data_IF_786905217761
#
_entry.id   IF_786905217761
#
_cell.length_a   1.000
_cell.length_b   1.000
_cell.length_c   1.000
_cell.angle_alpha   90.00
_cell.angle_beta   90.00
_cell.angle_gamma   90.00
#
_symmetry.space_group_name_H-M   'P 1'
#
loop_
_entity.id
_entity.type
_entity.pdbx_description
1 polymer ?
#
# COMPACT_ATOMS: atom_id res chain seq x y z
N UNK A 1 93.13 21.28 9.95
CA UNK A 1 92.78 20.82 8.73
C UNK A 1 93.12 19.53 8.62
N UNK A 2 91.72 18.85 8.81
CA UNK A 2 91.59 17.24 9.03
C UNK A 2 90.18 16.98 7.81
N UNK A 3 90.62 16.68 6.62
CA UNK A 3 89.54 16.08 5.92
C UNK A 3 88.97 14.63 6.04
N UNK A 4 87.85 14.59 6.66
CA UNK A 4 87.17 13.38 7.20
C UNK A 4 86.70 12.94 5.75
N UNK A 5 86.74 11.52 4.95
CA UNK A 5 86.46 10.58 4.16
C UNK A 5 84.97 9.94 4.49
N UNK A 6 83.97 9.94 3.66
CA UNK A 6 82.87 10.05 3.74
C UNK A 6 83.16 8.21 3.24
N UNK A 7 82.95 7.63 4.07
CA UNK A 7 82.27 6.19 4.01
C UNK A 7 81.23 6.04 3.08
N UNK A 8 81.52 5.21 2.14
CA UNK A 8 80.40 4.17 1.06
C UNK A 8 79.47 3.07 2.25
N UNK A 9 77.99 3.83 2.63
CA UNK A 9 77.19 2.01 2.95
C UNK A 9 77.17 0.95 1.61
N UNK A 10 77.28 -0.23 2.13
CA UNK A 10 77.00 -1.29 0.91
C UNK A 10 75.45 -1.17 1.24
N UNK A 11 74.90 -1.28 -0.05
CA UNK A 11 73.39 -1.53 -0.55
C UNK A 11 73.33 -2.81 0.23
N UNK A 12 71.91 -2.65 0.97
CA UNK A 12 71.12 -3.76 1.68
C UNK A 12 70.41 -4.53 0.33
N UNK A 13 70.61 -5.69 0.04
CA UNK A 13 69.93 -6.48 -1.11
C UNK A 13 68.42 -6.36 -0.73
N UNK A 14 67.67 -6.15 -1.79
CA UNK A 14 66.28 -6.04 -1.75
C UNK A 14 66.06 -7.81 -1.66
N UNK A 15 64.92 -7.61 -0.78
CA UNK A 15 64.34 -9.57 -0.37
C UNK A 15 63.30 -10.27 -1.82
N UNK A 16 63.71 -10.87 -2.19
CA UNK A 16 63.66 -11.85 -3.05
C UNK A 16 62.11 -11.58 -3.13
N UNK A 17 60.98 -11.22 -3.78
CA UNK A 17 59.20 -11.39 -3.99
C UNK A 17 59.40 -13.18 -3.51
N UNK A 18 58.29 -13.26 -2.52
CA UNK A 18 58.26 -14.50 -2.03
C UNK A 18 57.32 -15.27 -3.00
N UNK A 19 57.66 -16.63 -3.04
CA UNK A 19 56.83 -17.26 -4.19
C UNK A 19 55.46 -17.58 -3.51
N UNK A 20 54.32 -17.14 -3.28
CA UNK A 20 53.23 -17.93 -3.30
C UNK A 20 51.83 -16.79 -3.27
N UNK A 21 52.17 -15.79 -3.40
CA UNK A 21 50.66 -14.62 -3.86
C UNK A 21 50.22 -14.45 -5.18
N UNK A 22 49.74 -15.42 -5.92
CA UNK A 22 48.59 -15.41 -7.20
C UNK A 22 48.03 -16.78 -7.13
N UNK A 23 47.07 -17.07 -5.81
CA UNK A 23 46.21 -18.19 -6.07
C UNK A 23 44.95 -17.39 -6.41
N UNK A 24 44.59 -17.49 -7.57
CA UNK A 24 43.03 -17.01 -8.04
C UNK A 24 42.31 -17.89 -6.84
N UNK A 25 40.90 -17.65 -6.90
CA UNK A 25 39.99 -18.29 -5.55
C UNK A 25 40.23 -19.86 -6.03
N UNK A 26 40.30 -20.73 -5.61
CA UNK A 26 40.72 -22.22 -5.72
C UNK A 26 39.53 -22.37 -6.52
N UNK A 27 39.34 -23.34 -7.50
CA UNK A 27 38.15 -23.59 -8.08
C UNK A 27 37.23 -24.84 -7.63
N UNK A 28 37.76 -25.50 -6.51
CA UNK A 28 37.32 -26.24 -5.45
C UNK A 28 36.15 -25.71 -4.42
N UNK A 29 37.07 -24.39 -3.99
CA UNK A 29 36.09 -23.36 -3.14
C UNK A 29 35.04 -22.88 -4.11
N UNK A 30 35.00 -22.82 -5.52
CA UNK A 30 33.83 -22.10 -6.10
C UNK A 30 33.37 -23.08 -6.75
N UNK A 31 33.60 -24.35 -6.86
CA UNK A 31 32.78 -25.92 -6.74
C UNK A 31 31.64 -25.85 -5.78
N UNK A 32 32.16 -25.58 -4.52
CA UNK A 32 32.05 -26.11 -3.27
C UNK A 32 30.95 -25.46 -2.86
N UNK A 33 30.91 -23.85 -2.99
CA UNK A 33 29.64 -22.71 -2.62
C UNK A 33 28.70 -22.93 -3.76
N UNK A 34 28.91 -23.54 -4.87
CA UNK A 34 28.60 -23.96 -5.92
C UNK A 34 27.00 -24.84 -5.61
N UNK A 35 27.76 -25.67 -5.06
CA UNK A 35 27.14 -27.45 -4.77
C UNK A 35 26.45 -26.83 -3.11
N UNK A 36 26.40 -26.14 -2.10
CA UNK A 36 26.22 -25.61 -1.33
C UNK A 36 24.88 -24.86 -1.41
N UNK A 37 24.98 -23.61 -2.74
CA UNK A 37 23.69 -22.55 -3.09
C UNK A 37 23.04 -23.28 -4.12
N UNK A 38 23.00 -24.71 -4.74
CA UNK A 38 22.30 -25.87 -4.93
C UNK A 38 21.63 -26.42 -4.02
N UNK A 39 22.28 -26.81 -3.06
CA UNK A 39 21.43 -27.85 -1.99
C UNK A 39 20.96 -26.98 -0.96
N UNK A 40 20.91 -25.66 -0.92
CA UNK A 40 20.70 -24.67 0.12
C UNK A 40 19.07 -24.02 -0.55
N UNK A 41 18.80 -24.12 -2.23
CA UNK A 41 18.14 -24.01 -3.25
C UNK A 41 17.16 -25.07 -3.35
N UNK A 42 17.63 -26.21 -3.38
CA UNK A 42 16.93 -26.94 -3.18
C UNK A 42 15.95 -27.71 -1.91
N UNK A 43 16.55 -27.55 -0.85
CA UNK A 43 16.03 -27.56 0.81
C UNK A 43 14.94 -25.99 0.85
N UNK A 44 15.21 -24.94 0.53
CA UNK A 44 14.52 -23.82 0.05
C UNK A 44 13.23 -24.27 -1.02
N UNK A 45 13.43 -25.02 -1.92
CA UNK A 45 11.80 -25.67 -2.36
C UNK A 45 10.93 -26.47 -1.87
N UNK A 46 12.08 -27.54 -1.42
CA UNK A 46 11.06 -28.12 -0.52
C UNK A 46 10.01 -27.55 0.82
N UNK A 47 10.87 -27.01 1.15
CA UNK A 47 10.25 -26.44 2.86
C UNK A 47 8.64 -25.24 2.06
N UNK A 48 9.46 -24.53 1.12
CA UNK A 48 8.31 -23.13 0.91
C UNK A 48 7.71 -23.97 -0.39
N UNK A 49 7.96 -24.67 -1.34
CA UNK A 49 6.88 -25.01 -2.66
C UNK A 49 5.65 -25.20 -2.30
N UNK A 50 5.83 -26.29 -1.61
CA UNK A 50 4.31 -27.14 -1.10
C UNK A 50 3.55 -25.98 -1.08
N UNK A 51 4.14 -24.95 -0.05
CA UNK A 51 2.58 -23.56 0.64
C UNK A 51 3.02 -22.51 -0.83
N UNK A 52 4.09 -22.17 -1.43
CA UNK A 52 3.83 -21.30 -2.70
C UNK A 52 2.54 -22.53 -3.80
N UNK A 53 2.24 -23.65 -3.92
CA UNK A 53 1.69 -24.04 -5.00
C UNK A 53 0.56 -23.87 -4.58
N UNK A 54 -0.18 -24.31 -3.49
CA UNK A 54 -1.41 -24.26 -2.77
C UNK A 54 -1.87 -23.09 -2.89
N UNK A 55 -0.87 -21.67 -2.37
CA UNK A 55 -1.01 -20.28 -2.65
C UNK A 55 -1.20 -19.83 -4.13
N UNK A 56 -0.50 -20.60 -5.28
CA UNK A 56 -0.79 -20.19 -6.48
C UNK A 56 -2.21 -20.79 -6.96
N UNK A 57 -2.11 -22.04 -6.52
CA UNK A 57 -3.45 -22.87 -6.78
C UNK A 57 -5.15 -22.55 -6.47
N UNK A 58 -5.10 -21.68 -5.28
CA UNK A 58 -5.90 -20.95 -4.98
C UNK A 58 -6.16 -19.64 -5.19
N UNK A 59 -5.10 -18.82 -5.84
CA UNK A 59 -4.93 -17.57 -5.80
C UNK A 59 -5.30 -17.18 -7.47
N UNK A 60 -4.76 -18.03 -7.69
CA UNK A 60 -4.36 -18.11 -9.43
C UNK A 60 -5.30 -18.75 -10.60
N UNK A 61 -5.94 -19.71 -9.85
CA UNK A 61 -7.01 -20.53 -10.36
C UNK A 61 -8.06 -19.37 -10.96
N UNK A 62 -9.02 -18.87 -9.12
CA UNK A 62 -9.94 -18.42 -9.76
C UNK A 62 -9.65 -16.80 -10.35
N UNK A 63 -8.36 -16.01 -10.22
CA UNK A 63 -8.06 -15.19 -11.74
C UNK A 63 -8.27 -15.62 -12.58
N UNK A 64 -7.49 -16.98 -13.48
CA UNK A 64 -7.82 -16.80 -14.66
C UNK A 64 -9.52 -17.73 -15.01
N UNK A 65 -9.64 -17.85 -14.43
CA UNK A 65 -11.68 -18.01 -14.01
C UNK A 65 -11.95 -17.32 -14.63
N UNK A 66 -11.95 -15.99 -14.17
CA UNK A 66 -12.30 -14.97 -14.20
C UNK A 66 -12.22 -14.60 -15.48
N UNK A 67 -10.72 -14.29 -16.18
CA UNK A 67 -10.32 -13.77 -17.10
C UNK A 67 -11.08 -14.92 -18.19
N UNK A 68 -11.43 -16.02 -17.86
CA UNK A 68 -12.13 -17.24 -18.76
C UNK A 68 -13.61 -16.51 -19.35
N UNK A 69 -13.83 -16.20 -18.16
CA UNK A 69 -15.75 -16.45 -17.88
C UNK A 69 -15.95 -14.67 -18.52
N UNK A 70 -15.01 -13.73 -18.46
CA UNK A 70 -15.29 -12.28 -19.18
C UNK A 70 -15.08 -12.23 -20.97
N UNK A 71 -14.40 -13.39 -21.39
CA UNK A 71 -14.49 -13.28 -22.84
C UNK A 71 -16.06 -14.29 -23.07
N UNK A 72 -16.86 -14.45 -22.31
CA UNK A 72 -18.46 -15.17 -22.67
C UNK A 72 -19.16 -14.53 -22.49
N UNK A 73 -20.84 -14.23 -22.85
CA UNK A 73 -21.85 -13.94 -22.39
C UNK A 73 -22.36 -15.00 -21.81
N UNK A 74 -22.18 -15.03 -20.55
CA UNK A 74 -22.75 -15.87 -19.21
C UNK A 74 -23.33 -15.56 -18.30
N UNK A 75 -24.36 -15.85 -18.45
CA UNK A 75 -25.87 -15.66 -17.12
C UNK A 75 -26.03 -16.81 -16.72
N UNK A 76 -25.92 -16.80 -14.97
CA UNK A 76 -26.06 -18.17 -14.09
C UNK A 76 -27.68 -18.75 -14.35
N UNK A 77 -28.63 -17.30 -14.71
CA UNK A 77 -30.19 -17.71 -15.15
C UNK A 77 -30.04 -18.39 -16.42
N UNK A 78 -29.32 -18.31 -17.15
CA UNK A 78 -29.30 -19.28 -18.94
C UNK A 78 -28.60 -19.79 -18.66
N UNK A 79 -27.80 -21.23 -18.06
CA UNK A 79 -26.09 -21.73 -18.23
C UNK A 79 -25.86 -21.96 -19.73
N UNK A 80 -26.90 -22.82 -20.19
CA UNK A 80 -27.09 -23.37 -21.84
C UNK A 80 -26.72 -22.66 -23.11
N UNK A 81 -26.78 -21.21 -22.68
CA UNK A 81 -26.61 -19.89 -23.27
C UNK A 81 -25.31 -19.68 -23.44
N UNK A 82 -24.43 -19.97 -22.98
CA UNK A 82 -22.96 -19.13 -22.62
C UNK A 82 -22.89 -19.82 -24.46
N UNK A 83 -22.44 -17.92 -24.95
CA UNK A 83 -21.74 -18.15 -26.26
C UNK A 83 -20.46 -17.04 -25.79
N UNK A 84 -19.44 -17.17 -26.89
CA UNK A 84 -18.37 -16.36 -27.11
C UNK A 84 -17.91 -15.16 -27.42
N UNK A 85 -17.98 -14.63 -26.88
CA UNK A 85 -18.28 -12.59 -27.24
C UNK A 85 -16.58 -11.99 -27.38
N UNK A 86 -15.83 -12.68 -27.10
CA UNK A 86 -14.39 -12.60 -26.78
C UNK A 86 -13.83 -10.78 -25.93
N UNK A 87 -13.70 -9.90 -26.77
CA UNK A 87 -13.60 -8.48 -25.84
C UNK A 87 -15.38 -7.68 -25.80
N UNK A 88 -16.31 -8.47 -26.22
CA UNK A 88 -18.07 -7.65 -26.17
C UNK A 88 -17.90 -6.81 -25.33
N UNK A 89 -18.29 -8.05 -23.79
CA UNK A 89 -17.83 -7.53 -22.87
C UNK A 89 -17.07 -5.87 -22.42
N UNK A 90 -16.28 -6.39 -22.73
CA UNK A 90 -14.63 -4.81 -22.48
C UNK A 90 -15.61 -3.53 -23.00
N UNK A 91 -16.13 -3.26 -24.25
CA UNK A 91 -16.82 -2.55 -25.16
C UNK A 91 -17.97 -2.17 -24.26
N UNK A 92 -18.85 -3.14 -24.17
CA UNK A 92 -20.16 -2.49 -23.37
C UNK A 92 -19.58 -1.95 -22.36
N UNK A 93 -18.82 -2.26 -21.38
CA UNK A 93 -18.56 -1.59 -20.15
C UNK A 93 -17.74 -0.19 -20.47
N UNK A 94 -17.19 -0.17 -21.28
CA UNK A 94 -16.08 0.57 -21.40
C UNK A 94 -16.83 2.12 -22.19
N UNK A 95 -17.81 1.62 -22.86
CA UNK A 95 -18.67 2.76 -23.42
C UNK A 95 -20.13 3.17 -22.60
N UNK A 96 -20.45 2.32 -22.00
CA UNK A 96 -21.48 2.93 -20.73
C UNK A 96 -21.18 3.90 -19.42
N UNK A 97 -21.48 4.83 -19.70
CA UNK A 97 -21.05 6.07 -18.56
C UNK A 97 -21.54 5.53 -16.93
N UNK A 98 -22.13 5.14 -17.02
CA UNK A 98 -22.22 4.30 -15.29
C UNK A 98 -20.53 3.82 -14.65
N UNK A 99 -19.91 3.24 -15.51
CA UNK A 99 -18.51 2.46 -15.83
C UNK A 99 -17.48 3.92 -15.25
N UNK A 100 -18.07 4.86 -16.09
CA UNK A 100 -16.86 6.24 -15.77
C UNK A 100 -17.41 7.01 -14.82
N UNK A 101 -18.58 7.03 -14.15
CA UNK A 101 -18.79 7.64 -12.76
C UNK A 101 -18.50 6.68 -11.77
N UNK A 102 -18.53 5.53 -12.19
CA UNK A 102 -18.86 4.92 -10.50
C UNK A 102 -16.48 4.76 -10.09
N UNK A 103 -16.03 4.68 -11.49
CA UNK A 103 -14.19 4.51 -11.45
C UNK A 103 -13.96 6.34 -11.04
N UNK A 104 -14.76 7.13 -11.15
CA UNK A 104 -14.06 8.97 -10.78
C UNK A 104 -14.92 8.87 -8.95
N UNK A 105 -15.46 7.79 -8.83
CA UNK A 105 -16.28 7.75 -7.39
C UNK A 105 -15.37 7.54 -6.28
N UNK A 106 -14.56 6.16 -7.08
CA UNK A 106 -13.76 5.38 -6.59
C UNK A 106 -12.55 5.77 -6.54
N UNK A 107 -12.08 6.55 -7.39
CA UNK A 107 -11.20 7.09 -7.51
C UNK A 107 -11.11 8.48 -6.97
N UNK A 108 -11.89 9.01 -6.50
CA UNK A 108 -12.20 10.21 -5.95
C UNK A 108 -12.24 9.83 -4.17
N UNK A 109 -12.67 8.87 -4.12
CA UNK A 109 -12.40 8.42 -3.07
C UNK A 109 -10.99 7.80 -2.27
N UNK A 110 -10.18 7.04 -3.49
CA UNK A 110 -8.93 6.60 -3.04
C UNK A 110 -7.99 7.79 -2.75
N UNK A 111 -8.04 9.11 -3.50
CA UNK A 111 -7.35 10.00 -3.81
C UNK A 111 -7.56 10.75 -2.47
N UNK A 112 -8.64 11.00 -2.15
CA UNK A 112 -8.52 11.76 -0.84
C UNK A 112 -8.80 10.95 0.28
N UNK A 113 -9.20 9.74 -0.11
CA UNK A 113 -9.12 8.82 1.69
C UNK A 113 -7.24 8.97 1.98
N UNK A 114 -6.56 8.89 0.82
CA UNK A 114 -4.68 8.50 0.82
C UNK A 114 -3.95 9.84 1.42
N UNK A 115 -4.58 10.91 0.66
CA UNK A 115 -3.96 12.56 0.98
C UNK A 115 -4.30 11.99 2.52
N UNK A 116 -5.82 12.51 2.78
CA UNK A 116 -5.34 12.79 4.39
C UNK A 116 -5.09 11.60 5.58
N UNK A 117 -5.30 10.37 5.13
CA UNK A 117 -4.88 9.50 6.29
C UNK A 117 -2.81 9.49 6.23
N UNK A 118 -2.38 10.01 5.08
CA UNK A 118 -1.35 10.46 5.13
C UNK A 118 -0.71 11.58 6.15
N UNK A 119 -1.49 12.63 5.95
CA UNK A 119 -1.34 13.49 6.61
C UNK A 119 -1.47 13.28 8.67
N UNK A 120 -2.83 12.47 8.66
CA UNK A 120 -3.07 12.12 9.77
C UNK A 120 -1.93 10.89 10.41
N UNK A 121 -1.44 9.91 9.35
CA UNK A 121 -0.75 9.14 9.55
C UNK A 121 0.87 9.87 10.13
N UNK A 122 1.00 11.08 9.23
CA UNK A 122 2.16 11.53 9.81
C UNK A 122 2.37 12.12 11.31
N UNK A 123 1.20 12.93 11.23
CA UNK A 123 0.68 13.65 12.73
C UNK A 123 0.94 12.59 14.30
N UNK A 124 0.16 11.47 13.87
CA UNK A 124 0.43 10.09 14.47
C UNK A 124 1.19 9.41 14.33
N UNK A 125 2.44 9.73 13.68
CA UNK A 125 4.06 9.30 13.62
C UNK A 125 4.40 9.51 14.44
N UNK A 126 4.52 11.39 14.17
CA UNK A 126 5.21 12.11 15.19
C UNK A 126 4.74 12.18 16.46
N UNK A 127 3.47 12.40 16.86
CA UNK A 127 3.42 11.79 18.67
C UNK A 127 3.83 10.61 18.96
N UNK A 128 3.66 9.53 18.50
CA UNK A 128 4.13 8.40 18.69
C UNK A 128 6.06 8.20 18.70
N UNK A 129 6.32 8.39 17.69
CA UNK A 129 7.90 8.78 17.65
C UNK A 129 8.36 9.40 18.82
N UNK A 130 7.90 10.76 19.35
CA UNK A 130 7.94 11.61 20.55
C UNK A 130 7.76 10.86 22.03
N UNK A 131 6.77 10.30 22.24
CA UNK A 131 6.32 10.14 23.24
C UNK A 131 6.92 9.80 24.55
N UNK A 132 6.78 9.95 25.23
CA UNK A 132 7.65 9.62 26.83
C UNK A 132 7.32 7.64 27.01
N UNK A 133 8.74 7.36 26.73
CA UNK A 133 8.78 5.87 26.85
C UNK A 133 7.63 5.18 27.97
N UNK A 134 7.49 5.41 28.96
CA UNK A 134 6.25 5.17 29.65
C UNK A 134 5.07 4.87 28.98
N UNK A 135 4.73 5.62 28.39
CA UNK A 135 3.34 5.86 27.53
C UNK A 135 3.26 5.69 26.06
N UNK A 136 4.21 5.28 25.42
CA UNK A 136 4.57 4.91 24.20
C UNK A 136 3.92 3.71 23.84
N UNK A 137 4.05 2.45 24.47
CA UNK A 137 3.19 1.51 24.49
C UNK A 137 1.63 1.56 24.68
N UNK A 138 1.04 2.36 25.47
CA UNK A 138 -0.57 2.70 25.80
C UNK A 138 -0.82 3.30 24.26
N UNK A 139 -0.40 4.62 24.20
CA UNK A 139 -0.54 5.06 22.63
C UNK A 139 -0.31 4.90 21.70
N UNK A 140 0.39 3.52 21.65
CA UNK A 140 0.58 2.97 19.75
C UNK A 140 -0.60 1.58 20.11
N UNK A 141 -1.38 1.04 21.57
CA UNK A 141 -2.56 0.17 21.23
C UNK A 141 -3.72 1.12 21.07
N UNK A 142 -3.80 2.18 22.03
CA UNK A 142 -5.03 3.11 21.70
C UNK A 142 -5.05 3.40 20.26
N UNK A 143 -4.06 4.10 19.58
CA UNK A 143 -4.33 4.08 18.01
C UNK A 143 -4.85 3.47 17.35
N UNK A 144 -4.21 1.97 17.63
CA UNK A 144 -4.28 0.68 16.56
C UNK A 144 -5.65 0.28 17.44
N UNK A 145 -6.79 0.67 17.92
CA UNK A 145 -7.78 -0.28 18.51
C UNK A 145 -8.47 0.09 16.96
N UNK A 146 -8.90 1.48 16.09
CA UNK A 146 -9.83 1.25 14.93
C UNK A 146 -9.22 0.09 14.36
N UNK A 147 -8.35 0.27 13.81
CA UNK A 147 -7.84 -1.16 12.91
C UNK A 147 -7.66 -1.86 13.18
N UNK A 148 -8.14 -2.64 14.51
CA UNK A 148 -8.50 -3.72 14.66
C UNK A 148 -10.13 -4.42 14.75
N UNK A 149 -10.96 -3.42 14.21
CA UNK A 149 -12.11 -3.22 14.53
C UNK A 149 -13.02 -3.82 12.62
N UNK A 150 -13.60 -5.17 12.80
CA UNK A 150 -13.76 -5.58 11.15
C UNK A 150 -14.83 -4.75 10.62
N UNK A 151 -14.39 -4.66 8.99
CA UNK A 151 -14.59 -3.34 8.38
C UNK A 151 -16.25 -3.01 8.34
N UNK A 152 -16.90 -4.40 8.14
CA UNK A 152 -18.84 -4.01 8.10
C UNK A 152 -19.10 -3.94 9.34
N UNK A 153 -18.52 -4.07 10.60
CA UNK A 153 -19.52 -3.74 11.79
C UNK A 153 -18.42 -2.22 11.92
N UNK A 154 -17.24 -1.62 11.75
CA UNK A 154 -17.20 -0.18 11.57
C UNK A 154 -18.35 0.11 10.79
N UNK A 155 -18.40 0.36 9.36
CA UNK A 155 -19.37 0.75 8.76
C UNK A 155 -21.14 0.74 9.69
N UNK A 156 -21.39 -0.41 9.77
CA UNK A 156 -22.73 -0.42 10.33
C UNK A 156 -22.52 0.71 11.57
N UNK A 157 -21.53 0.75 12.59
CA UNK A 157 -21.53 1.83 13.54
C UNK A 157 -21.38 3.07 12.85
N UNK A 158 -20.74 3.39 12.13
CA UNK A 158 -21.10 5.12 11.12
C UNK A 158 -22.14 5.28 10.83
N UNK A 159 -23.02 4.09 10.10
CA UNK A 159 -23.75 4.34 9.87
C UNK A 159 -25.30 4.59 10.47
N UNK A 160 -24.98 3.80 12.02
CA UNK A 160 -26.24 4.14 12.59
C UNK A 160 -26.21 5.61 13.31
N UNK A 161 -24.43 6.13 13.40
CA UNK A 161 -24.14 7.45 14.39
C UNK A 161 -24.31 8.21 13.18
N UNK A 162 -24.83 8.44 11.71
CA UNK A 162 -25.30 9.28 11.45
C UNK A 162 -26.30 9.22 10.61
N UNK A 163 -27.13 8.37 11.12
CA UNK A 163 -28.47 8.40 10.39
C UNK A 163 -29.43 9.12 11.45
N UNK A 164 -30.36 9.53 10.56
CA UNK A 164 -31.14 10.86 10.76
C UNK A 164 -32.15 10.17 11.91
N UNK A 165 -32.35 8.95 11.82
CA UNK A 165 -33.35 9.10 13.13
C UNK A 165 -33.15 7.98 14.11
N UNK A 166 -31.58 7.50 14.35
CA UNK A 166 -31.16 6.63 15.22
C UNK A 166 -29.92 7.08 15.43
N UNK A 167 -29.30 8.11 14.77
CA UNK A 167 -27.72 8.95 15.36
C UNK A 167 -27.44 9.79 16.07
N UNK A 168 -26.66 10.44 16.10
CA UNK A 168 -26.46 11.10 17.51
C UNK A 168 -25.22 12.28 17.27
N UNK A 169 -24.82 12.22 15.82
CA UNK A 169 -23.99 13.09 15.45
C UNK A 169 -24.36 14.48 15.12
N UNK A 170 -26.00 14.33 14.60
CA UNK A 170 -26.59 15.70 14.20
C UNK A 170 -26.54 16.40 15.71
N UNK A 171 -27.10 15.53 16.78
CA UNK A 171 -27.19 15.97 18.09
C UNK A 171 -26.28 16.66 18.89
N UNK A 172 -24.76 16.06 18.15
CA UNK A 172 -23.44 16.71 19.01
C UNK A 172 -23.02 17.83 18.58
N UNK A 173 -23.19 18.08 16.76
CA UNK A 173 -22.61 18.67 15.90
C UNK A 173 -23.70 20.30 15.80
N UNK A 174 -24.47 20.18 16.39
CA UNK A 174 -26.23 21.21 16.32
C UNK A 174 -25.54 22.58 16.11
N UNK A 175 -24.29 22.99 17.02
CA UNK A 175 -23.86 24.45 17.07
C UNK A 175 -22.84 24.52 15.69
N UNK A 176 -22.55 23.87 14.98
CA UNK A 176 -21.82 24.13 14.00
C UNK A 176 -22.58 24.53 12.52
N UNK A 177 -22.82 25.35 11.86
CA UNK A 177 -23.63 26.10 10.79
C UNK A 177 -23.57 25.13 9.58
N UNK A 178 -25.05 24.71 9.51
CA UNK A 178 -25.00 23.44 8.30
C UNK A 178 -25.21 22.27 9.06
N UNK A 179 -25.36 22.00 10.03
CA UNK A 179 -25.48 20.49 10.70
C UNK A 179 -26.93 20.98 11.61
N UNK A 180 -28.03 20.60 10.97
CA UNK A 180 -29.28 20.83 12.20
C UNK A 180 -29.96 19.51 12.36
N UNK A 181 -30.96 19.55 13.44
CA UNK A 181 -30.94 18.43 13.31
C UNK A 181 -31.89 17.02 12.43
N UNK A 182 -32.27 17.78 11.55
CA UNK A 182 -32.93 17.21 10.70
C UNK A 182 -32.15 16.59 9.16
N UNK A 183 -30.36 16.82 9.58
CA UNK A 183 -29.60 16.46 8.32
C UNK A 183 -29.89 15.15 7.81
N UNK A 184 -30.09 15.07 6.77
CA UNK A 184 -29.98 13.55 6.17
C UNK A 184 -28.77 13.40 5.64
N UNK A 185 -27.88 12.73 6.26
CA UNK A 185 -25.92 12.63 6.15
C UNK A 185 -26.20 11.75 3.91
N UNK A 186 -27.31 10.79 4.30
CA UNK A 186 -27.28 9.83 2.88
C UNK A 186 -28.38 10.34 2.20
N UNK A 187 -28.45 11.44 2.19
CA UNK A 187 -29.71 12.29 1.40
C UNK A 187 -29.02 12.36 -0.19
N UNK A 188 -27.91 12.98 0.04
CA UNK A 188 -27.00 13.72 -1.22
C UNK A 188 -25.49 12.82 -1.43
N UNK A 189 -24.89 12.92 -2.65
CA UNK A 189 -23.99 12.55 -3.07
C UNK A 189 -22.03 12.81 -1.64
N UNK A 190 -22.64 14.10 -1.56
CA UNK A 190 -21.67 14.93 -1.28
C UNK A 190 -21.16 14.62 -0.07
N UNK A 191 -22.39 14.86 0.96
CA UNK A 191 -22.56 14.23 2.17
C UNK A 191 -22.29 12.75 2.55
N UNK A 192 -22.84 11.72 1.84
CA UNK A 192 -22.69 10.28 2.05
C UNK A 192 -21.20 9.87 1.78
N UNK A 193 -20.53 10.66 0.91
CA UNK A 193 -19.02 10.69 0.39
C UNK A 193 -18.42 10.72 1.71
N UNK A 194 -18.66 12.30 2.26
CA UNK A 194 -18.00 12.29 3.52
C UNK A 194 -17.92 11.06 4.39
N UNK A 195 -19.15 10.82 5.15
CA UNK A 195 -19.22 9.86 5.82
C UNK A 195 -18.65 8.73 5.72
N UNK A 196 -18.45 7.85 4.41
CA UNK A 196 -18.10 7.07 4.13
C UNK A 196 -16.41 7.32 3.84
N UNK A 197 -16.02 8.13 3.57
CA UNK A 197 -14.40 8.99 3.62
C UNK A 197 -13.70 8.82 4.84
N UNK A 198 -14.72 9.75 5.78
CA UNK A 198 -14.52 9.94 7.21
C UNK A 198 -14.45 8.59 7.98
N UNK A 199 -15.15 7.25 7.79
CA UNK A 199 -15.10 6.19 8.37
C UNK A 199 -14.02 5.33 7.68
N UNK A 200 -13.30 5.52 6.65
CA UNK A 200 -12.64 4.69 5.62
C UNK A 200 -10.91 5.77 6.58
N UNK A 201 -10.95 6.87 6.48
CA UNK A 201 -9.70 7.60 7.17
C UNK A 201 -9.59 6.66 9.06
N UNK A 202 -10.63 6.79 9.44
CA UNK A 202 -11.02 6.60 10.68
C UNK A 202 -9.75 5.58 11.17
N UNK A 203 -10.70 4.57 10.11
CA UNK A 203 -10.12 3.03 10.60
C UNK A 203 -8.74 2.64 10.33
N UNK A 204 -8.64 3.33 9.41
CA UNK A 204 -7.31 3.04 8.35
C UNK A 204 -5.84 3.82 8.29
N UNK A 205 -5.77 5.00 8.90
CA UNK A 205 -5.32 6.08 9.35
C UNK A 205 -3.87 5.24 10.58
N UNK A 206 -4.54 4.26 11.46
CA UNK A 206 -3.65 3.75 12.58
C UNK A 206 -2.47 2.80 11.70
N UNK A 207 -2.99 2.09 10.30
CA UNK A 207 -2.25 1.43 9.87
C UNK A 207 -1.14 2.07 8.66
N UNK A 208 -1.47 3.18 8.32
CA UNK A 208 -0.34 4.49 7.71
C UNK A 208 0.45 4.88 8.59
N UNK A 209 -0.20 5.55 10.12
CA UNK A 209 0.83 5.61 10.70
C UNK A 209 2.13 4.64 11.50
N UNK A 210 1.54 3.31 11.68
CA UNK A 210 2.85 2.48 11.86
C UNK A 210 4.09 2.25 10.82
N UNK A 211 3.33 2.06 9.48
CA UNK A 211 4.24 2.34 8.31
C UNK A 211 5.11 3.67 9.03
N UNK A 212 4.58 4.53 8.68
CA UNK A 212 5.36 5.74 8.94
C UNK A 212 6.47 5.84 10.06
N UNK A 213 5.68 5.46 11.31
CA UNK A 213 6.57 5.13 12.31
C UNK A 213 7.72 4.17 12.19
N UNK A 214 7.31 2.91 11.54
CA UNK A 214 8.67 2.48 11.23
C UNK A 214 9.93 3.20 9.97
N UNK A 215 9.25 3.91 8.99
CA UNK A 215 9.94 4.71 8.61
C UNK A 215 11.13 5.63 8.63
N UNK A 216 10.11 6.47 10.29
CA UNK A 216 10.37 7.41 10.94
C UNK A 216 11.94 7.41 11.97
N UNK A 217 11.41 5.86 12.26
CA UNK A 217 12.26 4.96 13.22
C UNK A 217 14.08 4.83 12.27
N UNK A 218 14.02 4.67 11.05
CA UNK A 218 15.27 4.54 9.88
C UNK A 218 16.05 5.85 9.66
N UNK A 219 15.41 6.86 10.33
CA UNK A 219 16.07 8.40 9.71
C UNK A 219 17.13 8.44 11.15
N UNK A 220 18.20 8.51 10.99
CA UNK A 220 19.54 8.93 11.56
C UNK A 220 19.41 10.32 12.71
N UNK A 221 19.39 10.08 13.92
CA UNK A 221 19.25 11.15 14.81
C UNK A 221 19.85 12.14 14.33
N UNK A 222 21.46 12.12 14.22
CA UNK A 222 22.20 13.08 13.64
C UNK A 222 22.25 13.87 13.07
N UNK A 223 21.29 13.46 11.47
CA UNK A 223 20.69 14.56 10.53
C UNK A 223 19.58 15.34 11.31
N UNK A 224 18.93 14.94 11.76
CA UNK A 224 18.09 15.68 12.58
C UNK A 224 18.88 17.06 13.81
N UNK A 225 19.81 16.91 14.72
CA UNK A 225 20.13 16.96 15.42
C UNK A 225 21.18 18.26 14.42
N UNK A 226 22.09 17.81 13.45
CA UNK A 226 22.85 18.84 12.74
C UNK A 226 21.59 19.88 12.16
N UNK A 227 20.54 19.68 11.45
CA UNK A 227 20.01 20.37 11.09
C UNK A 227 19.49 21.44 12.74
N UNK A 228 19.24 21.24 13.66
CA UNK A 228 19.22 21.98 14.60
C UNK A 228 20.13 23.11 14.88
N UNK A 229 21.26 22.74 14.62
CA UNK A 229 22.19 23.58 15.08
C UNK A 229 22.60 24.13 14.18
N UNK A 230 22.21 23.87 13.00
CA UNK A 230 22.29 25.03 11.76
C UNK A 230 20.69 25.80 12.14
N UNK A 231 20.36 25.97 12.97
CA UNK A 231 19.21 26.35 13.12
C UNK A 231 18.05 26.27 12.22
N UNK A 232 17.63 25.44 11.71
CA UNK A 232 16.43 24.87 11.06
C UNK A 232 15.33 24.39 12.21
N UNK A 233 14.13 25.48 11.32
CA UNK A 233 13.24 25.06 12.00
C UNK A 233 12.03 23.75 12.12
N UNK A 234 11.31 23.62 12.53
CA UNK A 234 10.65 22.21 12.90
C UNK A 234 9.81 21.80 11.59
N UNK A 235 9.25 22.79 10.84
CA UNK A 235 9.18 22.73 9.67
C UNK A 235 10.29 22.10 8.51
N UNK A 236 11.15 23.13 8.74
CA UNK A 236 11.90 23.23 7.61
C UNK A 236 13.00 21.64 8.20
N UNK A 237 13.17 21.12 8.80
CA UNK A 237 13.63 19.82 9.50
C UNK A 237 13.12 18.50 8.90
N UNK A 238 11.42 18.74 9.21
CA UNK A 238 10.18 17.95 8.80
C UNK A 238 10.22 17.75 7.28
N UNK A 239 10.33 19.01 6.56
CA UNK A 239 10.09 18.55 4.87
C UNK A 239 11.66 18.51 4.51
N UNK A 240 13.01 18.75 4.89
CA UNK A 240 14.01 18.83 3.84
C UNK A 240 14.87 17.74 4.56
N UNK A 241 14.41 17.15 5.79
CA UNK A 241 15.59 16.17 6.33
C UNK A 241 14.57 14.59 6.40
N UNK A 242 13.58 14.89 7.21
CA UNK A 242 12.51 13.54 7.61
C UNK A 242 11.79 13.44 6.34
N UNK A 243 11.21 13.95 5.70
CA UNK A 243 10.44 13.38 4.49
C UNK A 243 11.25 13.04 3.09
N UNK A 244 12.59 13.23 2.99
CA UNK A 244 12.91 12.91 1.93
C UNK A 244 14.01 11.85 2.19
N UNK A 245 14.24 11.65 3.37
CA UNK A 245 14.62 9.98 4.24
C UNK A 245 13.68 9.26 4.24
N UNK A 246 12.61 9.38 4.27
CA UNK A 246 11.37 8.83 4.67
C UNK A 246 10.72 8.22 3.22
N UNK A 247 11.16 8.43 1.93
CA UNK A 247 10.60 8.55 0.41
C UNK A 247 10.67 6.97 0.13
N UNK A 248 11.17 5.94 0.77
CA UNK A 248 10.99 4.49 0.54
C UNK A 248 9.52 3.94 1.12
N UNK A 249 9.74 4.51 2.27
CA UNK A 249 8.62 4.17 3.58
C UNK A 249 7.29 4.68 3.16
N UNK A 250 7.16 5.93 3.08
CA UNK A 250 5.82 6.75 2.64
C UNK A 250 5.33 6.33 0.79
N UNK A 251 6.50 5.85 -0.16
CA UNK A 251 6.00 5.23 -1.04
C UNK A 251 5.33 4.09 -0.37
N UNK A 252 5.85 3.08 0.34
CA UNK A 252 5.38 1.63 0.33
C UNK A 252 4.05 1.80 1.36
N UNK A 253 3.74 2.95 1.93
CA UNK A 253 2.02 3.15 2.73
C UNK A 253 1.32 3.70 1.69
N UNK A 254 1.71 4.86 0.69
CA UNK A 254 0.93 5.27 -0.15
C UNK A 254 0.34 3.77 -1.13
N UNK A 255 1.41 2.98 -1.42
CA UNK A 255 1.61 2.40 -2.26
C UNK A 255 0.04 1.47 -2.00
N UNK A 256 0.81 0.40 -0.41
CA UNK A 256 -0.42 0.00 0.24
C UNK A 256 -1.76 0.34 0.12
N UNK A 257 -1.66 1.43 0.82
CA UNK A 257 -3.43 1.81 0.85
C UNK A 257 -4.03 2.88 -0.29
N UNK A 258 -3.27 2.97 -1.52
CA UNK A 258 -4.03 3.49 -2.47
C UNK A 258 -4.36 1.91 -3.30
N UNK A 259 -3.77 0.75 -3.07
CA UNK A 259 -4.32 -0.57 -3.37
C UNK A 259 -5.59 -0.82 -2.67
N UNK A 260 -5.72 -0.38 -1.22
CA UNK A 260 -6.48 -1.13 -0.85
C UNK A 260 -7.67 -0.01 -1.01
N UNK A 261 -7.67 1.41 -0.59
CA UNK A 261 -9.02 2.14 -0.95
C UNK A 261 -9.61 2.14 -2.35
N UNK A 262 -8.83 1.65 -3.21
CA UNK A 262 -9.48 1.31 -4.62
C UNK A 262 -10.29 0.19 -4.93
N UNK A 263 -10.35 -0.59 -3.92
CA UNK A 263 -11.03 -1.76 -3.81
C UNK A 263 -12.30 -1.62 -2.48
N UNK A 264 -12.28 -0.60 -1.79
CA UNK A 264 -13.27 -0.43 -1.23
C UNK A 264 -15.10 -0.51 -1.56
N UNK A 265 -15.32 -1.63 -0.59
CA UNK A 265 -16.38 -2.34 -0.99
C UNK A 265 -17.62 -1.94 0.06
N UNK A 266 -17.17 -2.34 1.80
CA UNK A 266 -17.69 -2.38 2.58
C UNK A 266 -18.19 -1.45 3.54
N UNK A 267 -17.75 -0.20 3.59
CA UNK A 267 -18.61 0.39 3.35
C UNK A 267 -19.49 1.61 2.75
N UNK A 268 -19.14 1.08 1.36
CA UNK A 268 -20.42 1.95 0.16
C UNK A 268 -21.72 1.09 0.30
N UNK A 269 -21.29 -0.32 0.58
CA UNK A 269 -22.34 -1.64 0.14
C UNK A 269 -23.23 -1.83 1.64
N UNK A 270 -22.85 -1.22 2.95
CA UNK A 270 -23.73 -0.73 4.05
C UNK A 270 -24.23 0.11 4.33
N UNK A 271 -23.38 1.68 4.06
CA UNK A 271 -24.44 3.25 4.34
C UNK A 271 -24.86 3.40 2.95
N UNK A 272 -24.37 2.91 1.75
CA UNK A 272 -25.35 3.96 1.01
C UNK A 272 -26.23 2.77 -0.33
N UNK A 273 -25.65 1.46 -0.45
CA UNK A 273 -25.72 0.89 -1.36
C UNK A 273 -25.42 1.58 -2.71
N UNK A 274 -24.66 1.67 -2.52
CA UNK A 274 -24.19 2.97 -4.22
C UNK A 274 -25.39 3.91 -4.54
N UNK A 275 -26.19 4.17 -3.42
CA UNK A 275 -27.35 5.24 -3.97
C UNK A 275 -26.92 6.75 -3.94
N UNK A 276 -27.46 7.89 -4.26
CA UNK A 276 -26.82 8.70 -4.50
C UNK A 276 -25.68 8.82 -5.50
N UNK A 277 -24.97 8.05 -6.51
CA UNK A 277 -24.12 8.15 -7.29
C UNK A 277 -23.32 7.79 -6.46
N UNK A 278 -23.07 7.19 -5.45
CA UNK A 278 -21.87 6.77 -4.79
C UNK A 278 -21.21 5.24 -4.97
N UNK A 279 -21.89 5.02 -5.98
CA UNK A 279 -21.38 3.25 -6.11
C UNK A 279 -19.66 2.97 -7.08
N UNK A 280 -19.01 2.42 -6.61
CA UNK A 280 -17.64 1.98 -6.97
C UNK A 280 -17.44 0.98 -7.43
N UNK A 281 -16.36 0.98 -8.30
CA UNK A 281 -16.22 -0.33 -9.35
C UNK A 281 -16.47 -2.14 -8.54
N UNK A 282 -16.26 -2.05 -7.55
CA UNK A 282 -15.71 -3.23 -6.56
C UNK A 282 -17.19 -3.25 -6.31
N UNK A 283 -18.54 -2.61 -6.15
CA UNK A 283 -20.01 -2.73 -5.58
C UNK A 283 -21.03 -2.90 -7.53
N UNK A 284 -19.84 -2.25 -8.21
CA UNK A 284 -20.65 -2.40 -9.27
C UNK A 284 -20.58 -3.59 -9.95
N UNK A 285 -19.45 -4.61 -9.86
CA UNK A 285 -18.63 -5.80 -9.82
C UNK A 285 -19.62 -6.77 -9.51
N UNK A 286 -19.45 -6.35 -8.00
CA UNK A 286 -20.52 -7.36 -7.35
C UNK A 286 -22.16 -7.49 -7.65
N UNK A 287 -22.81 -6.24 -8.31
CA UNK A 287 -23.95 -6.24 -8.26
C UNK A 287 -24.62 -6.95 -10.06
N UNK A 288 -23.43 -6.94 -10.52
CA UNK A 288 -23.47 -7.48 -11.84
C UNK A 288 -23.19 -8.99 -11.71
N UNK A 289 -22.52 -9.80 -10.97
CA UNK A 289 -22.23 -10.80 -10.66
C UNK A 289 -23.02 -11.33 -9.85
N UNK A 290 -23.19 -11.36 -8.73
CA UNK A 290 -23.97 -12.03 -7.88
C UNK A 290 -25.51 -11.66 -8.12
N UNK A 291 -25.83 -9.76 -7.92
CA UNK A 291 -27.37 -9.36 -7.70
C UNK A 291 -27.88 -9.37 -9.37
N UNK A 292 -27.15 -9.06 -10.45
CA UNK A 292 -28.09 -9.24 -11.63
C UNK A 292 -27.52 -10.98 -12.43
N UNK A 293 -26.81 -11.54 -11.99
CA UNK A 293 -26.34 -12.87 -12.09
C UNK A 293 -25.67 -13.23 -13.23
N UNK A 294 -25.19 -11.92 -14.26
CA UNK A 294 -24.29 -11.71 -15.01
C UNK A 294 -22.94 -11.97 -15.03
N UNK A 295 -22.29 -13.43 -14.87
CA UNK A 295 -20.93 -13.80 -14.23
C UNK A 295 -19.81 -13.00 -15.76
N UNK A 296 -20.33 -13.55 -16.75
CA UNK A 296 -19.56 -12.92 -17.90
C UNK A 296 -19.25 -11.57 -17.74
N UNK A 297 -20.44 -10.84 -17.57
CA UNK A 297 -20.26 -9.19 -17.49
C UNK A 297 -19.54 -8.70 -16.02
N UNK A 298 -19.95 -9.57 -15.03
CA UNK A 298 -18.69 -9.02 -13.79
C UNK A 298 -17.81 -9.68 -13.53
N UNK A 299 -17.45 -10.47 -14.13
CA UNK A 299 -16.18 -11.17 -14.73
C UNK A 299 -15.24 -10.28 -15.12
N UNK A 300 -15.66 -9.68 -16.42
CA UNK A 300 -14.81 -8.46 -17.02
C UNK A 300 -14.90 -7.10 -16.41
N UNK A 301 -15.72 -6.62 -15.44
CA UNK A 301 -15.81 -5.37 -14.73
C UNK A 301 -14.39 -5.67 -13.69
N UNK A 302 -14.29 -7.07 -13.18
CA UNK A 302 -13.36 -7.35 -11.68
C UNK A 302 -11.83 -7.27 -12.93
N UNK A 303 -11.93 -7.65 -14.02
CA UNK A 303 -10.89 -8.18 -14.79
C UNK A 303 -10.40 -6.11 -14.76
N UNK A 304 -11.61 -5.51 -15.27
CA UNK A 304 -10.95 -4.46 -15.64
C UNK A 304 -10.48 -3.17 -14.10
N UNK A 305 -11.25 -3.85 -13.44
CA UNK A 305 -10.80 -3.30 -11.84
C UNK A 305 -9.31 -3.44 -11.83
N UNK A 306 -8.87 -5.15 -11.73
CA UNK A 306 -7.89 -5.26 -11.81
C UNK A 306 -6.50 -4.90 -12.26
N UNK A 307 -7.12 -4.97 -13.46
CA UNK A 307 -5.90 -3.68 -14.76
C UNK A 307 -5.95 -2.14 -13.90
N UNK A 308 -6.92 -1.29 -13.09
CA UNK A 308 -7.00 -0.14 -12.91
C UNK A 308 -5.87 -0.43 -11.60
N UNK A 309 -5.71 -1.44 -10.51
CA UNK A 309 -4.85 -1.17 -9.61
C UNK A 309 -3.25 -1.88 -10.13
N UNK A 310 -3.57 -2.71 -11.35
CA UNK A 310 -2.07 -2.74 -11.82
C UNK A 310 -1.34 -1.39 -12.32
N UNK A 311 -2.35 -0.40 -13.11
CA UNK A 311 -2.03 1.04 -13.28
C UNK A 311 -1.43 1.73 -12.45
N UNK A 312 -2.36 1.36 -10.89
CA UNK A 312 -2.05 2.62 -9.80
C UNK A 312 -0.54 1.93 -9.15
N UNK A 313 -0.72 0.74 -9.07
CA UNK A 313 1.02 -0.29 -9.06
C UNK A 313 2.01 0.87 -9.50
N UNK A 314 2.03 0.44 -10.55
CA UNK A 314 3.14 1.24 -11.70
C UNK A 314 2.95 2.62 -11.90
N UNK A 315 2.42 3.35 -11.91
CA UNK A 315 2.32 4.75 -11.65
C UNK A 315 2.93 4.93 -9.97
N UNK A 316 2.47 4.72 -8.82
CA UNK A 316 2.97 5.24 -7.71
C UNK A 316 4.67 4.42 -8.27
N UNK A 317 4.97 3.40 -8.38
CA UNK A 317 6.41 3.40 -8.41
C UNK A 317 7.42 4.02 -9.53
N UNK A 318 6.63 4.85 -10.62
CA UNK A 318 7.36 5.55 -11.26
C UNK A 318 7.11 6.87 -10.62
N UNK A 319 6.10 7.50 -10.15
CA UNK A 319 6.58 8.73 -9.31
C UNK A 319 7.42 8.97 -7.97
N UNK A 320 7.95 7.65 -7.48
CA UNK A 320 8.46 7.83 -6.74
C UNK A 320 10.04 7.82 -7.03
N UNK A 321 10.41 7.45 -7.84
CA UNK A 321 11.17 7.20 -8.45
C UNK A 321 12.14 6.20 -7.01
N UNK A 322 11.52 5.09 -6.82
CA UNK A 322 12.56 4.74 -6.20
C UNK A 322 13.10 3.39 -6.54
N UNK A 323 14.71 4.08 -6.72
CA UNK A 323 15.66 2.82 -7.35
C UNK A 323 15.64 1.74 -6.85
N UNK A 324 14.49 0.92 -6.91
CA UNK A 324 14.60 -0.84 -6.28
C UNK A 324 15.81 -1.40 -6.32
N UNK A 325 16.82 -1.22 -7.24
CA UNK A 325 18.01 -1.37 -7.82
C UNK A 325 19.00 -1.60 -6.82
N UNK A 326 19.20 -0.14 -6.42
CA UNK A 326 20.09 0.57 -5.26
C UNK A 326 19.87 -0.27 -3.91
N UNK A 327 19.04 -0.98 -3.42
CA UNK A 327 19.03 -1.35 -2.16
C UNK A 327 19.40 -2.68 -2.96
N UNK A 328 19.99 -3.23 -3.58
CA UNK A 328 21.00 -4.56 -3.70
C UNK A 328 22.23 -4.63 -3.28
N UNK A 329 23.22 -3.37 -4.12
CA UNK A 329 24.47 -2.61 -3.87
C UNK A 329 25.32 -2.46 -2.87
N UNK A 330 24.54 -2.21 -1.93
CA UNK A 330 25.72 -2.77 -0.87
C UNK A 330 25.61 -3.66 0.23
N UNK A 331 26.30 -5.08 -0.21
CA UNK A 331 27.35 -5.75 1.21
C UNK A 331 28.48 -6.30 0.02
#
# INVERSE_FOLDING_TARGET
VSTETRGAHPARPTPDPAPGADRGPDKKARAARSDRARAEARLGWYLAGPAFVVMLAVTLYPILQAFYDSLFNYKLTAPDDRSFVGLGNYVVILTDPVWWRDFAVTFFIMVVSVVVELVLGFALALVMHRAIRRLRGLLRTAILVPYGIITVVSAFAWFYAFDITSGYVNSWFDWVPGIGPDLNWFAHQGTSLFVIIASEVWKTTPFISLLLLAGLAQVPGDLEEAAKVDGATAWQRFSRVIVPNMKAAIMVAVLFRALDAFRIFDNVFIMTNGANNTEVLSLLAYRTSIGQLQIGMGSAISVLLFLCVIGICFVAIKLFKVDLAGARGER
#
